data_IF_780074036206
#
_entry.id   IF_780074036206
#
_cell.length_a   1.000
_cell.length_b   1.000
_cell.length_c   1.000
_cell.angle_alpha   90.00
_cell.angle_beta   90.00
_cell.angle_gamma   90.00
#
_symmetry.space_group_name_H-M   'P 1'
#
loop_
_entity.id
_entity.type
_entity.pdbx_description
1 polymer ?
#
# COMPACT_ATOMS: atom_id res chain seq x y z
N UNK A 1 21.40 -1.88 3.49
CA UNK A 1 20.77 -0.25 3.65
C UNK A 1 21.20 -0.09 4.86
N UNK A 2 22.39 0.90 5.07
CA UNK A 2 22.19 1.74 6.69
C UNK A 2 21.20 2.42 7.11
N UNK A 3 20.22 2.54 6.33
CA UNK A 3 19.17 3.07 6.20
C UNK A 3 17.63 2.23 7.21
N UNK A 4 18.17 0.95 6.65
CA UNK A 4 16.58 0.29 6.91
C UNK A 4 15.90 -0.31 6.10
N UNK A 5 15.90 0.60 5.02
CA UNK A 5 14.55 0.39 3.99
C UNK A 5 14.59 -1.40 3.45
N UNK A 6 13.09 -1.25 4.05
CA UNK A 6 12.73 -2.20 3.40
C UNK A 6 12.34 -2.73 1.97
N UNK A 7 11.32 -2.07 1.24
CA UNK A 7 10.58 -1.03 0.18
C UNK A 7 10.77 -0.08 -0.03
N UNK A 8 10.67 0.21 -1.27
CA UNK A 8 9.92 1.77 -1.93
C UNK A 8 9.41 1.86 -2.87
N UNK A 9 7.92 2.26 -2.99
CA UNK A 9 6.77 2.59 -3.97
C UNK A 9 6.82 3.63 -4.34
N UNK A 10 6.93 3.50 -5.74
CA UNK A 10 6.40 5.21 -6.24
C UNK A 10 4.90 5.42 -6.18
N UNK A 11 4.28 6.16 -6.02
CA UNK A 11 2.70 6.65 -6.13
C UNK A 11 2.51 6.58 -7.31
N UNK A 12 3.12 7.23 -8.13
CA UNK A 12 2.37 7.18 -9.89
C UNK A 12 2.26 6.03 -10.32
N UNK A 13 2.68 4.91 -9.54
CA UNK A 13 2.56 3.72 -10.12
C UNK A 13 1.75 2.74 -9.37
N UNK A 14 0.46 2.98 -8.38
CA UNK A 14 0.17 2.82 -7.94
C UNK A 14 -1.52 2.52 -8.74
N UNK A 15 -1.75 1.48 -8.48
CA UNK A 15 -2.88 1.35 -9.45
C UNK A 15 -3.73 1.24 -8.26
N UNK A 16 -4.37 0.37 -7.29
CA UNK A 16 -5.30 0.32 -6.79
C UNK A 16 -4.68 0.34 -4.85
N UNK A 17 -6.08 0.58 -4.11
CA UNK A 17 -6.02 0.70 -2.56
C UNK A 17 -6.90 0.09 -1.97
N UNK A 18 -6.88 -0.61 -0.84
CA UNK A 18 -8.40 -0.89 -0.24
C UNK A 18 -7.95 -1.65 1.35
N UNK A 19 -9.09 -2.04 1.59
CA UNK A 19 -9.02 -2.00 3.33
C UNK A 19 -9.98 -3.48 2.90
N UNK A 20 -9.51 -4.36 3.68
CA UNK A 20 -10.57 -5.53 3.59
C UNK A 20 -11.58 -5.85 4.44
N UNK A 21 -12.43 -6.54 3.83
CA UNK A 21 -14.34 -6.31 4.16
C UNK A 21 -14.30 -6.92 6.07
N UNK A 22 -13.69 -7.90 5.82
CA UNK A 22 -13.51 -8.85 7.09
C UNK A 22 -12.64 -8.74 8.13
N UNK A 23 -11.58 -8.08 7.77
CA UNK A 23 -10.54 -7.71 9.03
C UNK A 23 -9.70 -6.04 8.47
N UNK A 24 -10.56 -4.87 9.46
CA UNK A 24 -10.09 -3.46 9.12
C UNK A 24 -8.87 -3.31 9.89
N UNK A 25 -7.44 -4.51 9.89
CA UNK A 25 -6.23 -4.37 10.35
C UNK A 25 -5.53 -4.22 9.06
N UNK A 26 -6.27 -5.36 8.08
CA UNK A 26 -5.01 -5.64 7.27
C UNK A 26 -6.25 -4.90 6.03
N UNK A 27 -4.65 -4.36 5.04
CA UNK A 27 -5.08 -3.56 3.99
C UNK A 27 -3.86 -3.55 3.04
N UNK A 28 -4.10 -3.36 1.45
CA UNK A 28 -3.32 -3.71 0.31
C UNK A 28 -3.12 -2.48 -0.58
N UNK A 29 -2.30 -2.46 -1.12
CA UNK A 29 -2.01 -1.80 -2.50
C UNK A 29 -1.40 -2.38 -3.78
N UNK A 30 -1.73 -2.30 -4.96
CA UNK A 30 -1.72 -2.81 -5.88
C UNK A 30 -0.99 -1.57 -6.52
N UNK A 31 0.31 -2.39 -7.28
CA UNK A 31 1.46 -1.32 -7.95
C UNK A 31 1.80 -2.00 -9.09
N UNK A 32 1.36 -1.28 -10.23
CA UNK A 32 2.06 -1.52 -11.77
C UNK A 32 3.25 -1.04 -11.81
N UNK A 33 4.12 -2.50 -12.57
CA UNK A 33 5.37 -2.43 -12.48
C UNK A 33 6.06 -2.40 -14.29
N UNK A 34 7.05 -2.41 -14.50
CA UNK A 34 7.85 -1.69 -15.72
C UNK A 34 7.38 -2.95 -16.53
N UNK A 35 7.24 -4.55 -16.13
CA UNK A 35 6.94 -5.85 -16.99
C UNK A 35 5.65 -5.94 -17.05
N UNK A 36 4.59 -4.73 -16.96
CA UNK A 36 3.26 -4.99 -17.12
C UNK A 36 2.23 -6.20 -16.59
N UNK A 37 3.06 -6.11 -15.47
CA UNK A 37 2.33 -7.02 -14.23
C UNK A 37 1.96 -6.38 -13.14
N UNK A 38 0.88 -6.68 -12.55
CA UNK A 38 0.66 -5.80 -11.25
C UNK A 38 1.24 -7.05 -10.12
N UNK A 39 1.72 -5.85 -8.79
CA UNK A 39 1.92 -6.95 -7.30
C UNK A 39 1.39 -6.28 -6.34
N UNK A 40 0.76 -7.00 -5.91
CA UNK A 40 0.16 -6.47 -4.43
C UNK A 40 0.64 -6.72 -3.07
N UNK A 41 0.53 -5.87 -2.60
CA UNK A 41 1.75 -5.62 -1.05
C UNK A 41 0.25 -5.44 -0.18
N UNK A 42 -0.06 -6.43 0.91
CA UNK A 42 0.08 -6.29 1.91
C UNK A 42 0.23 -6.26 3.18
N UNK A 43 -0.44 -5.25 3.85
CA UNK A 43 -0.29 -4.61 5.31
C UNK A 43 -0.94 -5.44 6.54
N UNK A 44 -0.70 -5.86 7.55
CA UNK A 44 -1.21 -6.06 9.18
C UNK A 44 -1.06 -4.27 9.81
N UNK A 45 -2.25 -3.53 10.07
CA UNK A 45 -2.00 -2.29 10.63
C UNK A 45 -2.84 -2.55 12.40
N UNK A 46 -2.43 -2.26 12.93
CA UNK A 46 -3.23 -1.78 14.51
C UNK A 46 -2.91 -0.45 15.03
N UNK A 47 -4.22 0.29 15.25
CA UNK A 47 -5.48 -0.83 15.74
C UNK A 47 -6.53 -0.90 14.55
N UNK A 48 -6.21 -0.12 13.16
CA UNK A 48 -6.82 -0.43 12.01
C UNK A 48 -5.79 0.29 10.75
N UNK A 49 -5.99 0.01 9.69
CA UNK A 49 -5.85 -0.03 8.20
C UNK A 49 -6.04 1.30 7.93
N UNK A 50 -7.20 2.08 8.61
CA UNK A 50 -8.02 3.22 8.06
C UNK A 50 -6.71 4.49 7.84
N UNK A 51 -5.82 5.13 8.76
CA UNK A 51 -5.05 5.71 8.93
C UNK A 51 -4.24 5.59 8.11
N UNK A 52 -3.37 4.43 7.63
CA UNK A 52 -2.71 4.39 6.39
C UNK A 52 -3.04 4.67 5.29
N UNK A 53 -4.25 4.16 4.75
CA UNK A 53 -4.82 4.10 3.66
C UNK A 53 -5.18 5.76 3.60
N UNK A 54 -5.56 6.48 4.55
CA UNK A 54 -6.10 7.84 4.38
C UNK A 54 -4.88 8.38 3.90
N UNK A 55 -3.65 8.48 4.64
CA UNK A 55 -2.25 8.55 4.38
C UNK A 55 -2.19 8.85 2.78
N UNK A 56 -1.88 6.93 2.00
CA UNK A 56 -1.59 6.89 0.99
C UNK A 56 -2.34 7.63 -0.08
N UNK A 57 -3.80 7.70 0.23
CA UNK A 57 -4.69 7.92 -0.67
C UNK A 57 -4.56 9.41 -0.68
N UNK A 58 -3.94 10.78 0.23
CA UNK A 58 -3.74 12.02 0.57
C UNK A 58 -2.22 11.81 -0.51
N UNK A 59 -1.60 10.94 -0.60
CA UNK A 59 -0.31 11.19 -1.42
C UNK A 59 -0.82 10.91 -3.30
N UNK A 60 -1.99 10.43 -2.86
CA UNK A 60 -2.21 10.36 -4.54
C UNK A 60 -3.01 11.33 -5.11
N UNK A 61 -3.54 12.54 -4.33
CA UNK A 61 -4.26 13.68 -5.05
C UNK A 61 -3.28 14.33 -5.14
#
# INVERSE_FOLDING_TARGET
NPDGIIDEFRVRFLSFMGIALDNVKMCAFIMHTSQNKFICHVFHCEPSAGPMCKTIEAACK
#
